data_IF_216057685638
#
_entry.id   IF_216057685638
#
_cell.length_a   1.000
_cell.length_b   1.000
_cell.length_c   1.000
_cell.angle_alpha   90.00
_cell.angle_beta   90.00
_cell.angle_gamma   90.00
#
_symmetry.space_group_name_H-M   'P 1'
#
loop_
_entity.id
_entity.type
_entity.pdbx_description
1 polymer ?
#
# COMPACT_ATOMS: atom_id res chain seq x y z
N UNK A 1 13.37 -23.66 -7.44
CA UNK A 1 14.20 -22.50 -7.88
C UNK A 1 14.13 -22.24 -9.06
N UNK A 2 13.80 -20.73 -9.46
CA UNK A 2 13.08 -20.39 -11.20
C UNK A 2 14.54 -19.86 -11.93
N UNK A 3 15.07 -19.97 -13.19
CA UNK A 3 16.24 -19.50 -13.48
C UNK A 3 15.15 -18.32 -14.35
N UNK A 4 16.21 -17.23 -14.47
CA UNK A 4 15.34 -16.06 -16.07
C UNK A 4 16.61 -15.69 -16.56
N UNK A 5 16.67 -15.52 -17.52
CA UNK A 5 17.23 -14.85 -18.51
C UNK A 5 16.53 -13.57 -19.37
N UNK A 6 16.82 -12.64 -20.20
CA UNK A 6 16.13 -11.86 -20.91
C UNK A 6 17.28 -11.56 -22.32
N UNK A 7 16.47 -11.59 -23.61
CA UNK A 7 17.22 -11.18 -24.49
C UNK A 7 16.14 -9.78 -25.35
N UNK A 8 16.96 -8.81 -25.47
CA UNK A 8 16.63 -7.79 -26.05
C UNK A 8 17.45 -7.67 -27.81
N UNK A 9 15.87 -7.65 -28.27
CA UNK A 9 16.47 -7.68 -29.81
C UNK A 9 16.27 -6.28 -30.44
N UNK A 10 17.66 -5.79 -31.14
CA UNK A 10 17.35 -4.37 -30.82
C UNK A 10 17.00 -4.15 -32.82
N UNK A 11 16.80 -3.29 -33.07
CA UNK A 11 16.01 -3.18 -34.44
C UNK A 11 15.92 -1.65 -34.55
N UNK A 12 16.61 -1.54 -35.90
CA UNK A 12 15.96 0.09 -36.54
C UNK A 12 14.49 0.39 -36.92
N UNK A 13 14.20 1.22 -35.93
CA UNK A 13 12.85 1.48 -36.02
C UNK A 13 12.45 1.70 -37.42
N UNK A 14 13.10 2.32 -38.50
CA UNK A 14 12.26 1.93 -40.04
C UNK A 14 12.51 0.56 -40.64
N UNK A 15 13.27 -0.55 -39.89
CA UNK A 15 12.55 -1.75 -40.30
C UNK A 15 11.99 -2.57 -39.47
N UNK A 16 11.86 -1.96 -38.27
CA UNK A 16 10.34 -2.23 -37.78
C UNK A 16 8.88 -1.73 -38.18
N UNK A 17 9.17 -0.71 -38.83
CA UNK A 17 7.96 -0.08 -39.81
C UNK A 17 7.66 -0.76 -40.93
N UNK A 18 8.67 -0.80 -41.61
CA UNK A 18 8.62 -1.53 -43.10
C UNK A 18 8.07 -2.81 -42.82
N UNK A 19 8.32 -3.80 -41.84
CA UNK A 19 8.22 -5.35 -41.29
C UNK A 19 6.59 -4.62 -40.99
N UNK A 20 6.29 -4.29 -39.97
CA UNK A 20 4.71 -3.76 -39.84
C UNK A 20 3.80 -3.78 -40.72
N UNK A 21 4.50 -3.03 -42.22
CA UNK A 21 3.15 -2.87 -43.09
C UNK A 21 3.31 -4.21 -43.88
N UNK A 22 4.10 -5.48 -43.73
CA UNK A 22 3.67 -6.42 -44.60
C UNK A 22 3.20 -7.34 -43.55
N UNK A 23 2.36 -7.03 -42.22
CA UNK A 23 2.03 -8.14 -41.22
C UNK A 23 0.13 -8.01 -41.88
N UNK A 24 -0.54 -9.30 -41.57
CA UNK A 24 -1.96 -9.04 -42.15
C UNK A 24 -2.67 -8.19 -41.22
N UNK A 25 -2.28 -7.77 -40.26
CA UNK A 25 -2.86 -6.92 -39.13
C UNK A 25 -1.73 -5.86 -38.73
N UNK A 26 -1.61 -4.68 -39.76
CA UNK A 26 -0.30 -3.94 -39.06
C UNK A 26 -0.97 -3.02 -37.88
N UNK A 27 -0.22 -2.74 -36.79
CA UNK A 27 -0.14 -1.63 -35.75
C UNK A 27 -0.02 -0.68 -35.95
N UNK A 28 -0.52 0.64 -35.97
CA UNK A 28 -0.38 1.88 -36.16
C UNK A 28 0.77 2.33 -35.86
N UNK A 29 1.39 3.26 -37.30
CA UNK A 29 2.87 3.50 -36.79
C UNK A 29 3.33 4.33 -35.73
N UNK A 30 2.29 5.23 -35.39
CA UNK A 30 2.80 5.60 -33.94
C UNK A 30 2.68 5.10 -33.02
N UNK A 31 2.41 3.96 -33.34
CA UNK A 31 2.33 3.28 -31.83
C UNK A 31 3.90 2.52 -31.53
N UNK A 32 4.28 2.50 -32.92
CA UNK A 32 5.55 1.31 -33.19
C UNK A 32 6.73 2.96 -33.01
N UNK A 33 6.58 4.21 -33.32
CA UNK A 33 7.10 5.59 -32.47
C UNK A 33 7.22 5.80 -31.26
N UNK A 34 5.96 5.41 -30.49
CA UNK A 34 6.16 5.38 -29.11
C UNK A 34 6.80 4.20 -28.02
N UNK A 35 6.22 3.42 -28.49
CA UNK A 35 7.55 2.10 -27.87
C UNK A 35 8.69 2.37 -28.43
N UNK A 36 9.11 2.27 -29.29
CA UNK A 36 10.94 2.80 -29.94
C UNK A 36 11.20 4.08 -28.41
N UNK A 37 10.36 4.78 -28.18
CA UNK A 37 10.67 5.88 -27.12
C UNK A 37 10.79 5.78 -25.35
N UNK A 38 9.90 4.33 -25.66
CA UNK A 38 9.40 3.99 -23.91
C UNK A 38 10.15 2.49 -23.82
N UNK A 39 10.29 1.88 -24.43
CA UNK A 39 11.43 0.65 -24.28
C UNK A 39 12.78 1.11 -23.95
N UNK A 40 12.77 0.66 -22.60
CA UNK A 40 14.03 0.55 -21.88
C UNK A 40 14.78 -0.67 -21.97
N UNK A 41 16.48 -0.57 -22.30
CA UNK A 41 17.23 -1.64 -22.22
C UNK A 41 17.61 -2.05 -21.42
N UNK A 42 17.82 -3.30 -20.60
CA UNK A 42 18.38 -4.34 -19.90
C UNK A 42 20.02 -3.29 -19.18
N UNK A 43 19.56 -2.98 -18.04
CA UNK A 43 20.46 -1.82 -17.12
C UNK A 43 20.78 -2.72 -15.95
N UNK A 44 22.01 -3.66 -15.43
CA UNK A 44 22.06 -3.87 -14.57
C UNK A 44 22.69 -3.33 -13.40
N UNK A 45 22.63 -2.33 -13.87
CA UNK A 45 23.34 -1.63 -12.22
C UNK A 45 21.91 -0.90 -12.29
N UNK A 46 21.00 -0.56 -12.34
CA UNK A 46 19.90 -0.09 -12.29
C UNK A 46 18.96 -1.59 -11.71
N UNK A 47 18.70 -2.48 -12.19
CA UNK A 47 18.04 -3.89 -11.52
C UNK A 47 19.52 -5.39 -11.89
N UNK A 48 19.71 -5.26 -10.43
CA UNK A 48 20.69 -6.28 -10.50
C UNK A 48 20.12 -8.09 -11.07
N UNK A 49 19.00 -7.84 -10.65
CA UNK A 49 18.18 -9.34 -11.41
C UNK A 49 18.31 -9.50 -13.28
N UNK A 50 18.53 -7.98 -13.82
CA UNK A 50 19.08 -8.31 -15.14
C UNK A 50 20.47 -8.87 -15.67
N UNK A 51 21.05 -8.99 -14.42
CA UNK A 51 22.67 -9.79 -14.86
C UNK A 51 22.42 -10.33 -16.37
N UNK A 52 21.64 -11.55 -16.15
CA UNK A 52 21.43 -12.55 -17.04
C UNK A 52 20.51 -12.25 -18.39
N UNK A 53 21.16 -10.91 -19.58
CA UNK A 53 21.16 -9.78 -20.42
C UNK A 53 21.60 -10.30 -21.41
N UNK A 54 21.36 -10.46 -22.98
CA UNK A 54 21.58 -10.50 -24.18
C UNK A 54 21.61 -9.87 -24.52
N UNK A 55 22.15 -8.88 -25.42
CA UNK A 55 21.34 -7.80 -26.62
C UNK A 55 21.95 -8.11 -28.06
N UNK A 56 20.94 -8.77 -29.03
CA UNK A 56 21.48 -8.96 -30.47
C UNK A 56 20.89 -8.35 -31.18
N UNK A 57 21.05 -8.10 -32.32
CA UNK A 57 20.50 -6.96 -33.53
C UNK A 57 19.78 -8.14 -34.31
N UNK A 58 18.72 -7.83 -34.74
CA UNK A 58 18.16 -8.54 -35.62
C UNK A 58 17.95 -8.21 -37.29
N UNK A 59 18.73 -7.91 -37.59
CA UNK A 59 19.41 -7.90 -39.13
C UNK A 59 20.49 -9.04 -39.37
N UNK A 60 20.92 -9.23 -38.53
CA UNK A 60 22.75 -9.92 -38.95
C UNK A 60 22.31 -11.45 -37.55
N UNK A 61 21.35 -12.19 -37.71
CA UNK A 61 21.52 -13.69 -36.92
C UNK A 61 22.47 -14.68 -37.42
N UNK A 62 23.59 -14.69 -36.78
CA UNK A 62 24.32 -15.50 -37.07
C UNK A 62 24.69 -16.31 -35.87
N UNK A 63 25.78 -17.70 -36.71
CA UNK A 63 25.66 -18.67 -35.66
C UNK A 63 26.71 -18.59 -34.59
N UNK A 64 26.91 -17.37 -34.25
CA UNK A 64 27.32 -16.90 -32.76
C UNK A 64 26.64 -16.50 -32.14
N UNK A 65 25.52 -15.77 -32.71
CA UNK A 65 24.50 -15.10 -31.64
C UNK A 65 23.89 -16.47 -31.03
N UNK A 66 23.78 -17.70 -32.00
CA UNK A 66 23.04 -19.38 -30.95
C UNK A 66 23.97 -19.43 -30.40
N UNK A 67 25.14 -19.64 -30.55
CA UNK A 67 25.90 -20.05 -29.65
C UNK A 67 25.98 -18.88 -27.83
N UNK A 68 26.02 -17.68 -28.17
CA UNK A 68 25.73 -16.73 -26.93
C UNK A 68 24.29 -16.92 -26.17
N UNK A 69 23.26 -17.26 -26.76
CA UNK A 69 22.04 -17.57 -26.69
C UNK A 69 21.92 -19.07 -25.62
N UNK A 70 22.45 -20.20 -26.13
CA UNK A 70 22.88 -21.38 -25.67
C UNK A 70 23.84 -21.04 -24.04
N UNK A 71 24.42 -20.16 -24.32
CA UNK A 71 25.64 -20.03 -23.07
C UNK A 71 24.68 -18.93 -22.32
N UNK A 72 23.82 -17.89 -22.52
CA UNK A 72 22.99 -17.14 -21.98
C UNK A 72 21.84 -18.48 -20.65
N UNK A 73 21.41 -19.09 -21.80
CA UNK A 73 20.39 -19.95 -21.45
C UNK A 73 21.63 -20.99 -20.10
N UNK A 74 22.40 -21.95 -20.23
CA UNK A 74 23.27 -22.39 -19.35
C UNK A 74 23.29 -21.99 -18.12
N UNK A 75 24.19 -20.53 -18.28
CA UNK A 75 24.54 -19.60 -17.09
C UNK A 75 23.38 -18.75 -16.63
N UNK A 76 22.18 -18.78 -17.05
CA UNK A 76 21.10 -18.98 -16.18
C UNK A 76 19.93 -20.01 -15.11
N UNK A 77 20.21 -21.42 -15.91
CA UNK A 77 19.78 -22.42 -15.07
C UNK A 77 20.82 -22.46 -13.89
N UNK A 78 22.41 -22.62 -14.62
CA UNK A 78 23.23 -22.75 -13.14
C UNK A 78 23.00 -21.80 -11.90
N UNK A 79 22.82 -20.62 -12.55
CA UNK A 79 22.62 -19.27 -11.57
C UNK A 79 20.99 -19.32 -11.63
N UNK A 80 20.00 -19.68 -10.88
CA UNK A 80 18.77 -19.52 -10.44
C UNK A 80 18.81 -18.30 -9.59
N UNK A 81 17.44 -17.61 -10.47
CA UNK A 81 17.24 -16.22 -9.83
C UNK A 81 16.95 -16.52 -7.93
N UNK A 82 17.88 -15.86 -7.15
CA UNK A 82 17.52 -15.81 -6.17
C UNK A 82 15.96 -15.10 -5.41
N UNK A 83 14.91 -15.41 -5.30
CA UNK A 83 13.95 -14.94 -4.80
C UNK A 83 13.97 -13.59 -4.49
N UNK A 84 13.95 -12.78 -4.36
CA UNK A 84 13.95 -11.21 -4.17
C UNK A 84 13.10 -11.76 -2.71
N UNK A 85 14.24 -11.75 -1.83
CA UNK A 85 13.67 -11.72 0.02
C UNK A 85 13.14 -10.17 0.13
N UNK A 86 12.08 -10.08 -0.20
CA UNK A 86 11.00 -9.15 0.19
C UNK A 86 11.05 -9.17 1.51
N UNK A 87 12.09 -7.75 2.13
CA UNK A 87 12.16 -8.40 3.65
C UNK A 87 11.02 -8.33 4.03
N UNK A 88 10.69 -8.96 4.53
CA UNK A 88 9.49 -9.84 5.15
C UNK A 88 9.39 -9.27 6.81
N UNK A 89 10.89 -9.58 6.97
CA UNK A 89 11.25 -8.71 8.67
C UNK A 89 10.91 -7.32 8.69
N UNK A 90 10.89 -6.50 7.63
CA UNK A 90 10.97 -4.89 7.65
C UNK A 90 9.07 -4.73 7.37
N UNK A 91 8.67 -5.56 6.55
CA UNK A 91 7.36 -5.33 6.18
C UNK A 91 6.64 -5.82 7.44
N UNK A 92 7.05 -6.82 8.15
CA UNK A 92 6.49 -7.61 9.32
C UNK A 92 6.68 -6.55 10.17
N UNK A 93 7.69 -6.01 10.93
CA UNK A 93 8.21 -4.99 11.40
C UNK A 93 7.57 -3.47 11.53
N UNK A 94 7.48 -3.61 10.06
CA UNK A 94 6.81 -1.71 9.67
C UNK A 94 4.94 -2.57 10.12
N UNK A 95 4.65 -3.54 9.91
CA UNK A 95 3.56 -4.15 9.89
C UNK A 95 2.77 -3.99 11.45
N UNK A 96 3.92 -4.60 11.93
CA UNK A 96 4.21 -4.71 13.99
C UNK A 96 3.91 -3.44 14.64
N UNK A 97 5.01 -2.33 13.84
CA UNK A 97 4.82 -1.09 14.01
C UNK A 97 3.56 -0.48 13.95
N UNK A 98 2.90 -0.81 13.01
CA UNK A 98 1.53 0.19 12.45
C UNK A 98 0.61 -0.53 13.74
N UNK A 99 0.49 -1.92 13.75
CA UNK A 99 -0.43 -2.86 14.76
C UNK A 99 -0.19 -2.30 16.48
N UNK A 100 1.27 -2.21 16.88
CA UNK A 100 1.60 -1.53 18.17
C UNK A 100 1.39 0.33 18.39
N UNK A 101 1.13 0.43 17.18
CA UNK A 101 0.43 1.94 17.49
C UNK A 101 -0.84 1.84 18.01
N UNK A 102 -0.79 2.84 19.05
CA UNK A 102 -2.13 3.27 20.09
C UNK A 102 -3.26 3.88 19.20
N UNK A 103 -2.75 4.16 18.41
CA UNK A 103 -3.65 5.09 17.14
C UNK A 103 -4.60 4.31 16.70
N UNK A 104 -4.27 2.81 15.81
CA UNK A 104 -5.00 1.44 15.45
C UNK A 104 -6.15 1.27 16.86
N UNK A 105 -5.33 0.40 18.07
CA UNK A 105 -6.12 0.73 19.05
C UNK A 105 -7.09 1.74 19.56
N UNK A 106 -6.92 2.80 19.68
CA UNK A 106 -7.68 3.69 19.67
C UNK A 106 -9.10 4.10 18.59
N UNK A 107 -8.73 3.96 17.51
CA UNK A 107 -9.76 3.71 16.60
C UNK A 107 -10.82 2.51 16.87
N UNK A 108 -10.23 1.43 16.74
CA UNK A 108 -11.00 -0.24 17.06
C UNK A 108 -12.03 0.49 18.22
N UNK A 109 -11.24 0.68 19.09
CA UNK A 109 -12.16 1.20 20.19
C UNK A 109 -13.17 2.26 20.03
N UNK A 110 -12.73 3.22 19.15
CA UNK A 110 -13.54 4.59 19.16
C UNK A 110 -15.39 4.21 17.86
N UNK A 111 -14.59 2.80 17.05
CA UNK A 111 -15.62 2.48 16.16
C UNK A 111 -16.49 1.69 17.12
N UNK A 112 -16.06 1.21 18.12
CA UNK A 112 -17.03 0.09 19.19
C UNK A 112 -17.87 0.79 19.26
N UNK A 113 -17.15 1.77 20.41
CA UNK A 113 -17.87 2.64 20.99
C UNK A 113 -19.00 3.69 20.85
N UNK A 114 -18.68 3.71 19.43
CA UNK A 114 -19.81 4.93 18.19
C UNK A 114 -21.04 3.89 18.12
N UNK A 115 -20.59 2.67 17.77
CA UNK A 115 -21.87 1.67 17.40
C UNK A 115 -22.45 1.70 18.38
N UNK A 116 -22.30 1.08 19.32
CA UNK A 116 -22.82 0.72 21.08
C UNK A 116 -23.57 1.89 21.33
N UNK A 117 -23.13 3.49 21.27
CA UNK A 117 -23.96 4.63 21.61
C UNK A 117 -25.23 4.90 20.69
N UNK A 118 -24.85 4.83 19.05
CA UNK A 118 -25.52 5.08 17.99
C UNK A 118 -27.15 4.12 18.09
N UNK A 119 -26.77 2.38 19.08
CA UNK A 119 -27.35 1.54 18.88
C UNK A 119 -28.55 1.67 19.98
N UNK A 120 -27.89 2.31 21.26
CA UNK A 120 -28.44 2.81 22.58
C UNK A 120 -29.10 4.54 22.32
N UNK A 121 -28.99 4.97 21.89
CA UNK A 121 -29.31 6.22 21.23
C UNK A 121 -30.80 5.68 20.21
N UNK A 122 -30.79 4.93 19.28
CA UNK A 122 -31.93 4.50 18.80
C UNK A 122 -32.95 3.68 19.48
N UNK A 123 -32.01 3.00 20.49
CA UNK A 123 -33.32 2.38 21.29
C UNK A 123 -34.05 3.07 22.22
N UNK A 124 -33.50 4.11 22.51
CA UNK A 124 -33.77 5.79 23.56
C UNK A 124 -34.94 6.67 22.34
N UNK A 125 -35.22 6.18 20.87
CA UNK A 125 -36.35 6.45 20.33
C UNK A 125 -36.00 7.79 20.05
N UNK A 126 -34.71 8.52 19.72
CA UNK A 126 -33.93 9.70 19.40
C UNK A 126 -34.36 9.46 17.40
N UNK A 127 -35.21 10.75 16.88
CA UNK A 127 -35.54 10.45 15.69
C UNK A 127 -34.60 10.84 14.93
N UNK A 128 -34.74 10.20 13.38
CA UNK A 128 -33.65 9.94 12.66
C UNK A 128 -32.65 10.98 12.06
N UNK A 129 -33.30 12.05 12.04
CA UNK A 129 -33.27 13.49 12.11
C UNK A 129 -31.89 13.67 13.04
N UNK A 130 -31.78 13.44 14.47
CA UNK A 130 -31.08 13.50 15.20
C UNK A 130 -30.37 12.68 14.86
N UNK A 131 -30.29 11.60 14.69
CA UNK A 131 -29.13 10.41 14.03
C UNK A 131 -28.17 10.75 13.73
N UNK A 132 -28.85 11.39 12.65
CA UNK A 132 -27.81 12.13 11.84
C UNK A 132 -26.79 12.78 12.67
N UNK A 133 -26.82 13.92 13.17
CA UNK A 133 -26.44 15.14 13.48
C UNK A 133 -25.47 14.42 14.77
N UNK A 134 -25.95 13.33 15.57
CA UNK A 134 -25.21 12.33 16.59
C UNK A 134 -24.43 11.82 15.75
N UNK A 135 -24.10 11.20 14.79
CA UNK A 135 -23.34 10.33 14.19
C UNK A 135 -22.13 11.62 13.49
N UNK A 136 -22.62 12.56 13.16
CA UNK A 136 -21.60 13.63 12.29
C UNK A 136 -20.73 14.44 13.91
N UNK A 137 -21.21 14.73 14.70
CA UNK A 137 -20.51 14.51 16.07
C UNK A 137 -20.09 13.97 16.76
N UNK A 138 -20.36 12.31 16.56
CA UNK A 138 -19.18 11.18 17.11
C UNK A 138 -18.65 11.32 16.68
N UNK A 139 -18.33 11.14 15.12
CA UNK A 139 -16.93 10.95 14.12
C UNK A 139 -16.44 12.03 13.97
N UNK A 140 -16.66 13.44 14.77
CA UNK A 140 -15.80 14.55 14.62
C UNK A 140 -15.02 14.48 15.80
N UNK A 141 -15.47 13.92 16.78
CA UNK A 141 -14.94 13.64 18.26
C UNK A 141 -13.84 12.69 17.95
N UNK A 142 -14.07 11.87 17.13
CA UNK A 142 -13.07 10.80 16.93
C UNK A 142 -11.98 10.80 16.51
N UNK A 143 -12.19 11.86 15.12
CA UNK A 143 -11.23 12.34 14.01
C UNK A 143 -10.47 13.06 15.12
N UNK A 144 -10.63 14.43 16.08
CA UNK A 144 -10.01 15.44 16.85
C UNK A 144 -9.48 14.75 18.06
N UNK A 145 -9.93 13.58 18.61
CA UNK A 145 -8.99 12.41 19.50
C UNK A 145 -8.26 11.77 18.71
N UNK A 146 -8.15 11.14 17.55
CA UNK A 146 -7.08 10.32 17.07
C UNK A 146 -6.16 11.58 16.53
N UNK A 147 -6.17 12.59 16.03
CA UNK A 147 -5.52 13.29 15.77
C UNK A 147 -4.48 13.83 16.91
N UNK A 148 -5.20 14.11 18.27
CA UNK A 148 -4.47 14.15 19.50
C UNK A 148 -3.63 13.54 19.79
N UNK A 149 -4.13 11.84 19.81
CA UNK A 149 -3.45 11.12 19.94
C UNK A 149 -2.19 10.60 19.07
N UNK A 150 -2.28 11.44 17.76
CA UNK A 150 -1.18 10.84 16.14
C UNK A 150 -0.03 12.11 17.05
N UNK A 151 -0.34 13.81 17.27
CA UNK A 151 0.33 14.35 17.92
C UNK A 151 0.84 14.21 19.31
N UNK A 152 1.06 13.11 19.85
CA UNK A 152 1.32 13.18 21.73
C UNK A 152 0.85 13.99 22.68
N UNK A 153 -0.28 14.39 22.51
CA UNK A 153 -0.83 15.76 23.18
C UNK A 153 -1.30 15.23 24.57
N UNK A 154 -0.94 13.69 24.89
CA UNK A 154 -1.83 13.22 26.28
C UNK A 154 -1.08 14.12 27.07
N UNK A 155 -1.47 15.28 27.88
CA UNK A 155 -1.11 15.36 29.37
C UNK A 155 -1.00 17.09 30.01
N UNK A 156 -2.39 17.48 29.50
CA UNK A 156 -2.36 18.80 30.12
C UNK A 156 -3.57 18.93 31.43
N UNK A 157 -4.31 17.90 31.05
CA UNK A 157 -6.13 17.91 31.93
C UNK A 157 -6.47 16.80 33.26
N UNK A 158 -5.08 16.55 33.84
CA UNK A 158 -5.54 15.07 34.52
C UNK A 158 -4.45 15.71 36.00
N UNK A 159 -5.35 16.62 36.63
CA UNK A 159 -5.11 17.17 38.25
C UNK A 159 -5.88 16.34 38.61
N UNK A 160 -5.73 15.31 39.88
CA UNK A 160 -6.52 14.75 40.58
C UNK A 160 -7.70 13.36 40.06
N UNK A 161 -7.31 12.14 40.44
CA UNK A 161 -7.43 11.61 41.41
C UNK A 161 -6.84 10.09 41.28
N UNK A 162 -6.41 10.02 42.69
CA UNK A 162 -5.03 8.76 42.94
C UNK A 162 -5.50 7.07 42.86
N UNK A 163 -4.31 6.74 41.83
CA UNK A 163 -3.16 5.77 42.60
C UNK A 163 -4.34 4.84 42.21
N UNK A 164 -4.11 3.71 40.40
CA UNK A 164 -3.97 2.83 40.37
C UNK A 164 -3.09 2.14 39.28
N UNK A 165 -2.18 0.91 39.22
CA UNK A 165 -1.72 0.92 37.99
C UNK A 165 -2.66 0.46 36.37
N UNK A 166 -2.53 1.80 35.56
CA UNK A 166 -3.94 1.46 34.50
C UNK A 166 -2.67 1.48 33.65
N UNK A 167 -2.83 0.71 32.47
CA UNK A 167 -2.46 0.86 31.14
C UNK A 167 -2.51 2.40 30.98
N UNK A 168 -1.75 2.37 30.08
CA UNK A 168 -2.32 3.86 29.01
C UNK A 168 -2.95 3.71 28.16
N UNK A 169 -3.54 2.81 27.23
CA UNK A 169 -4.70 2.26 26.65
C UNK A 169 -5.99 2.70 27.12
N UNK A 170 -6.03 2.00 28.64
CA UNK A 170 -7.39 2.29 29.63
C UNK A 170 -7.97 3.68 29.92
N UNK A 171 -6.61 4.48 30.55
CA UNK A 171 -6.96 5.59 30.78
C UNK A 171 -7.12 6.59 29.59
N UNK A 172 -7.08 6.38 28.18
CA UNK A 172 -7.45 7.16 27.39
C UNK A 172 -8.72 6.89 26.39
N UNK A 173 -9.28 5.27 26.37
CA UNK A 173 -10.46 4.99 26.41
C UNK A 173 -11.47 5.69 27.32
N UNK A 174 -11.66 5.86 28.62
CA UNK A 174 -12.45 6.26 29.08
C UNK A 174 -12.33 7.56 29.13
N UNK A 175 -11.99 8.35 28.75
CA UNK A 175 -11.82 9.78 28.25
C UNK A 175 -12.90 10.09 27.09
N UNK A 176 -12.76 9.11 26.39
CA UNK A 176 -13.72 8.98 24.95
C UNK A 176 -14.70 8.50 25.49
N UNK A 177 -15.17 7.68 25.85
CA UNK A 177 -16.13 6.81 26.16
C UNK A 177 -17.28 8.14 27.17
N UNK A 178 -16.46 8.96 28.06
CA UNK A 178 -17.16 9.70 29.17
C UNK A 178 -18.11 11.01 28.05
N UNK A 179 -17.10 11.59 27.33
CA UNK A 179 -17.17 12.25 25.90
C UNK A 179 -18.08 12.02 24.80
N UNK A 180 -18.13 11.05 24.59
CA UNK A 180 -19.18 10.11 23.66
C UNK A 180 -20.90 10.17 24.36
N UNK A 181 -20.91 9.87 26.21
CA UNK A 181 -21.90 9.80 26.67
C UNK A 181 -22.26 11.08 27.17
N UNK A 182 -21.56 12.40 27.26
CA UNK A 182 -22.19 13.63 27.13
C UNK A 182 -23.24 14.45 25.87
N UNK A 183 -22.46 13.89 24.93
CA UNK A 183 -22.74 14.38 23.20
C UNK A 183 -24.26 13.65 23.23
N UNK A 184 -24.24 12.45 23.88
CA UNK A 184 -25.32 11.61 23.42
C UNK A 184 -26.67 11.73 24.73
N UNK A 185 -26.34 12.11 25.87
CA UNK A 185 -26.81 12.71 26.85
C UNK A 185 -27.56 14.30 26.00
N UNK A 186 -27.09 14.96 25.04
CA UNK A 186 -27.85 16.22 25.24
C UNK A 186 -28.90 16.14 23.67
N UNK A 187 -29.19 14.91 23.27
CA UNK A 187 -30.33 14.21 23.10
C UNK A 187 -31.10 13.60 23.21
N UNK A 188 -31.09 12.60 24.28
CA UNK A 188 -32.05 11.97 24.92
C UNK A 188 -32.24 12.62 26.04
N UNK A 189 -31.91 13.86 26.05
CA UNK A 189 -32.40 14.39 27.67
C UNK A 189 -33.47 16.07 27.44
N UNK A 190 -33.59 16.20 25.93
CA UNK A 190 -34.19 16.91 25.16
C UNK A 190 -35.88 16.57 25.67
#
# INVERSE_FOLDING_TARGET
SLSFCQLFLECPLECCLQRNRLRSHPVPDQTIHLMARKIEMPDVKKNAWEQNSLILNSFDCNLEDNEQIISLLATALENPVKQNEENTEQKEADRAICAASAVHQADQTCRHIISQTMKDAKDKNVRPSEMKSLAEELNKLKMEFLEDLRQGNNLKNQSCIQNQYLDPATSVTSSFQHEATNVVNKYILK
#
